data_IF_441908929743
#
_entry.id   IF_441908929743
#
_cell.length_a   1.000
_cell.length_b   1.000
_cell.length_c   1.000
_cell.angle_alpha   90.00
_cell.angle_beta   90.00
_cell.angle_gamma   90.00
#
_symmetry.space_group_name_H-M   'P 1'
#
loop_
_entity.id
_entity.type
_entity.pdbx_description
1 polymer ?
#
# COMPACT_ATOMS: atom_id res chain seq x y z
N UNK A 1 24.33 -48.07 5.92
CA UNK A 1 24.08 -46.19 5.68
C UNK A 1 25.74 -45.80 6.60
N UNK A 2 26.47 -45.53 5.15
CA UNK A 2 27.67 -44.58 5.55
C UNK A 2 27.26 -43.20 5.98
N UNK A 3 28.47 -43.36 7.06
CA UNK A 3 27.95 -42.03 7.80
C UNK A 3 28.59 -40.59 7.37
N UNK A 4 29.95 -41.10 6.19
CA UNK A 4 30.01 -40.51 4.86
C UNK A 4 28.55 -39.98 4.52
N UNK A 5 27.63 -40.36 4.08
CA UNK A 5 26.51 -40.03 3.08
C UNK A 5 25.48 -38.90 4.36
N UNK A 6 25.44 -39.40 5.12
CA UNK A 6 24.72 -38.65 6.11
C UNK A 6 25.41 -37.16 6.24
N UNK A 7 26.64 -37.21 6.55
CA UNK A 7 27.93 -35.94 6.96
C UNK A 7 27.81 -34.94 5.47
N UNK A 8 27.50 -35.92 4.42
CA UNK A 8 27.25 -34.86 2.79
C UNK A 8 26.07 -34.43 3.07
N UNK A 9 24.64 -34.67 3.54
CA UNK A 9 23.18 -34.53 3.40
C UNK A 9 23.40 -33.40 4.43
N UNK A 10 24.38 -33.29 5.41
CA UNK A 10 23.84 -32.01 6.06
C UNK A 10 24.68 -31.14 6.02
N UNK A 11 25.73 -31.20 5.56
CA UNK A 11 26.14 -30.01 4.54
C UNK A 11 25.58 -29.23 3.85
N UNK A 12 24.60 -30.02 2.64
CA UNK A 12 23.65 -29.54 2.25
C UNK A 12 22.55 -28.41 2.29
N UNK A 13 22.08 -28.83 3.53
CA UNK A 13 21.32 -28.38 4.38
C UNK A 13 21.35 -26.50 4.65
N UNK A 14 22.94 -26.63 5.01
CA UNK A 14 23.50 -25.24 5.34
C UNK A 14 23.48 -24.53 4.54
N UNK A 15 23.54 -24.87 3.24
CA UNK A 15 23.67 -23.77 1.71
C UNK A 15 22.67 -23.24 1.55
N UNK A 16 21.27 -23.40 2.27
CA UNK A 16 19.69 -22.87 1.99
C UNK A 16 19.82 -21.53 2.65
N UNK A 17 20.71 -20.86 3.64
CA UNK A 17 20.65 -20.01 4.75
C UNK A 17 21.17 -18.73 3.73
N UNK A 18 19.98 -18.24 2.77
CA UNK A 18 20.55 -17.10 2.16
C UNK A 18 19.51 -15.87 3.09
N UNK A 19 20.03 -15.74 3.84
CA UNK A 19 19.70 -14.15 4.41
C UNK A 19 20.19 -13.21 3.33
N UNK A 20 19.01 -13.04 2.07
CA UNK A 20 19.18 -11.85 1.35
C UNK A 20 18.86 -11.06 1.99
N UNK A 21 19.77 -10.04 2.81
CA UNK A 21 19.93 -8.88 3.13
C UNK A 21 18.63 -7.69 1.76
N UNK A 22 18.05 -7.54 1.79
CA UNK A 22 16.93 -6.67 0.95
C UNK A 22 18.02 -5.55 1.03
N UNK A 23 18.96 -5.24 0.35
CA UNK A 23 19.40 -3.56 0.13
C UNK A 23 18.76 -3.57 -1.22
N UNK A 24 17.80 -2.46 -1.07
CA UNK A 24 16.79 -1.93 -2.17
C UNK A 24 17.87 -0.86 -2.76
N UNK A 25 19.16 -1.14 -3.77
CA UNK A 25 19.82 -0.38 -4.58
C UNK A 25 18.74 0.54 -5.58
N UNK A 26 17.30 0.22 -6.14
CA UNK A 26 16.32 0.46 -6.82
C UNK A 26 15.50 0.68 -6.24
N UNK A 27 15.55 1.50 -5.16
CA UNK A 27 13.99 2.43 -4.88
C UNK A 27 14.21 3.78 -5.37
N UNK A 28 12.78 4.19 -5.87
CA UNK A 28 12.32 5.39 -6.97
C UNK A 28 12.31 6.39 -5.43
N UNK A 29 12.09 7.91 -6.03
CA UNK A 29 12.78 8.70 -5.11
C UNK A 29 11.39 8.94 -3.67
N UNK A 30 9.79 8.98 -4.39
CA UNK A 30 9.04 8.00 -3.75
C UNK A 30 8.51 6.85 -2.54
N UNK A 31 9.35 5.80 -2.92
CA UNK A 31 10.12 4.90 -1.70
C UNK A 31 11.09 5.32 -1.00
N UNK A 32 11.93 6.09 -1.32
CA UNK A 32 12.74 6.27 -0.67
C UNK A 32 12.51 7.42 0.90
N UNK A 33 11.59 8.11 0.04
CA UNK A 33 11.15 9.27 0.96
C UNK A 33 10.19 8.68 1.73
N UNK A 34 9.39 7.86 1.76
CA UNK A 34 8.16 6.91 2.17
C UNK A 34 8.85 6.45 3.39
N UNK A 35 10.20 5.51 3.36
CA UNK A 35 10.57 4.52 4.17
C UNK A 35 11.46 5.29 5.05
N UNK A 36 11.27 6.91 4.54
CA UNK A 36 12.36 7.34 5.30
C UNK A 36 11.58 8.10 6.80
N UNK A 37 10.28 8.63 6.29
CA UNK A 37 9.45 8.92 6.70
C UNK A 37 9.04 8.02 8.03
N UNK A 38 8.86 6.61 7.89
CA UNK A 38 8.70 5.62 8.54
C UNK A 38 9.18 4.96 9.29
N UNK A 39 10.97 5.41 9.05
CA UNK A 39 12.21 5.08 9.58
C UNK A 39 12.28 6.34 10.78
N UNK A 40 11.79 7.58 10.67
CA UNK A 40 11.96 8.71 11.99
C UNK A 40 11.06 8.47 12.96
N UNK A 41 11.64 7.85 14.17
CA UNK A 41 11.47 8.32 15.26
C UNK A 41 10.50 9.33 15.79
N UNK A 42 10.66 10.38 15.28
CA UNK A 42 10.03 11.69 16.31
C UNK A 42 8.58 11.73 15.21
N UNK A 43 8.43 11.18 13.88
CA UNK A 43 7.04 11.58 13.38
C UNK A 43 6.21 9.58 12.66
N UNK A 44 6.97 8.87 12.59
CA UNK A 44 6.50 7.76 12.12
C UNK A 44 5.26 7.21 13.01
N UNK A 45 4.95 6.84 11.97
CA UNK A 45 3.39 5.86 12.22
C UNK A 45 3.38 4.28 13.09
N UNK A 46 5.00 4.15 12.98
CA UNK A 46 5.07 2.99 13.53
C UNK A 46 5.25 2.51 15.01
N UNK A 47 4.44 1.82 15.92
CA UNK A 47 5.12 1.45 17.32
C UNK A 47 6.39 1.76 17.50
N UNK A 48 6.85 1.95 18.31
CA UNK A 48 8.55 1.80 19.44
C UNK A 48 8.97 0.35 18.89
N UNK A 49 8.04 -0.41 19.16
CA UNK A 49 8.42 -1.90 18.99
C UNK A 49 8.94 -2.52 17.57
N UNK A 50 8.05 -1.47 16.35
CA UNK A 50 7.86 -2.39 15.27
C UNK A 50 9.04 -1.42 14.13
N UNK A 51 9.34 -0.32 15.24
CA UNK A 51 10.09 0.96 14.22
C UNK A 51 11.78 0.08 15.14
N UNK A 52 11.88 -0.40 15.50
CA UNK A 52 13.68 -1.45 16.34
C UNK A 52 13.84 -2.43 15.12
N UNK A 53 13.01 -2.36 14.24
CA UNK A 53 12.77 -3.77 13.75
C UNK A 53 12.85 -3.54 12.42
N UNK A 54 12.38 -2.40 11.84
CA UNK A 54 11.88 -2.16 10.90
C UNK A 54 13.07 -1.62 9.38
N UNK A 55 13.28 -2.42 8.69
CA UNK A 55 14.08 -2.09 7.69
C UNK A 55 13.81 -1.28 6.52
N UNK A 56 12.53 -1.48 6.46
CA UNK A 56 11.79 -0.64 5.32
C UNK A 56 10.34 -1.29 5.05
N UNK A 57 9.09 -0.49 3.99
CA UNK A 57 8.22 -1.29 3.93
C UNK A 57 8.50 -1.87 2.63
N UNK A 58 7.66 -3.00 2.19
CA UNK A 58 7.08 -3.72 0.64
C UNK A 58 6.36 -3.02 -0.03
N UNK A 59 7.21 -3.88 -1.26
CA UNK A 59 6.91 -2.97 -2.41
C UNK A 59 6.53 -4.09 -3.35
N UNK A 60 5.16 -3.94 -4.36
CA UNK A 60 5.16 -4.78 -5.70
C UNK A 60 6.44 -3.92 -6.34
N UNK A 61 6.80 -4.76 -7.66
CA UNK A 61 7.71 -4.09 -8.36
C UNK A 61 6.78 -3.45 -8.99
N UNK A 62 7.66 -2.62 -9.65
CA UNK A 62 6.77 -2.06 -10.89
C UNK A 62 6.72 -2.77 -12.21
N UNK A 63 5.34 -2.36 -12.59
CA UNK A 63 4.48 -3.57 -13.27
C UNK A 63 3.87 -2.19 -14.23
N UNK A 64 4.03 -1.52 -15.62
CA UNK A 64 3.18 -0.89 -16.28
C UNK A 64 1.47 -1.74 -16.43
N UNK A 65 1.37 -2.94 -16.51
CA UNK A 65 -0.06 -3.30 -16.95
C UNK A 65 -0.70 -2.38 -16.05
N UNK A 66 -0.64 -2.53 -14.78
CA UNK A 66 -1.37 -1.80 -13.72
C UNK A 66 -1.11 -0.49 -14.15
N UNK A 67 -0.69 0.29 -14.82
CA UNK A 67 -0.66 1.76 -15.09
C UNK A 67 -1.81 2.16 -16.28
N UNK A 68 -3.23 2.33 -16.01
CA UNK A 68 -4.44 2.54 -16.63
C UNK A 68 -4.83 4.31 -16.73
N UNK A 69 -5.28 4.70 -17.90
CA UNK A 69 -6.17 5.38 -17.79
C UNK A 69 -7.39 5.81 -17.19
N UNK A 70 -8.25 6.01 -16.23
CA UNK A 70 -9.21 5.78 -15.96
C UNK A 70 -9.96 7.11 -16.31
N UNK A 71 -11.07 6.87 -16.93
CA UNK A 71 -12.14 8.01 -16.90
C UNK A 71 -12.99 8.29 -15.50
N UNK A 72 -12.83 9.63 -15.07
CA UNK A 72 -14.04 10.63 -13.57
C UNK A 72 -14.93 10.49 -14.35
N UNK A 73 -16.04 10.31 -13.63
CA UNK A 73 -17.81 10.77 -13.86
C UNK A 73 -17.94 11.10 -12.75
N UNK A 74 -18.18 12.42 -12.37
CA UNK A 74 -18.44 13.31 -11.61
C UNK A 74 -19.78 13.19 -10.77
N UNK A 75 -20.54 12.61 -9.66
CA UNK A 75 -21.36 12.61 -8.75
C UNK A 75 -21.71 13.75 -8.48
N UNK A 76 -22.51 14.70 -9.04
CA UNK A 76 -22.78 16.18 -7.99
C UNK A 76 -23.74 15.75 -7.21
N UNK A 77 -24.45 16.66 -6.01
CA UNK A 77 -24.98 16.45 -5.02
C UNK A 77 -25.27 14.95 -4.15
N UNK A 78 -23.86 14.78 -4.30
CA UNK A 78 -23.64 13.44 -3.32
C UNK A 78 -24.08 14.36 -1.46
N UNK A 79 -24.24 12.86 -1.01
CA UNK A 79 -24.68 13.74 0.61
C UNK A 79 -22.76 12.77 1.75
N UNK A 80 -22.77 14.12 2.45
CA UNK A 80 -21.59 13.84 2.69
C UNK A 80 -22.17 12.22 4.54
N UNK A 81 -20.96 11.74 4.40
CA UNK A 81 -21.43 10.45 5.39
C UNK A 81 -19.81 10.12 6.09
N UNK A 82 -20.28 9.35 6.95
CA UNK A 82 -19.00 9.20 8.01
C UNK A 82 -18.88 7.50 7.76
N UNK A 83 -17.20 7.68 6.78
CA UNK A 83 -16.33 6.76 6.76
C UNK A 83 -15.85 6.11 7.94
N UNK A 84 -16.30 4.64 7.90
CA UNK A 84 -15.49 3.45 9.06
C UNK A 84 -14.04 3.51 8.65
N UNK A 85 -13.11 3.00 9.38
CA UNK A 85 -11.50 3.37 9.41
C UNK A 85 -11.99 2.47 10.38
N UNK A 86 -10.35 1.83 10.60
CA UNK A 86 -9.87 0.83 11.89
C UNK A 86 -9.54 1.67 13.03
N UNK A 87 -9.64 2.93 13.18
CA UNK A 87 -9.94 3.69 14.52
C UNK A 87 -11.11 4.01 14.87
N UNK A 88 -11.55 4.47 16.03
CA UNK A 88 -12.93 4.88 16.70
C UNK A 88 -12.92 6.71 15.36
N UNK A 89 -11.95 7.10 15.03
CA UNK A 89 -12.23 8.26 14.08
C UNK A 89 -12.77 8.19 12.99
N UNK A 90 -13.81 8.71 13.06
CA UNK A 90 -15.31 9.16 11.61
C UNK A 90 -14.97 10.43 10.86
N UNK A 91 -14.26 10.16 9.95
CA UNK A 91 -13.65 11.36 9.06
C UNK A 91 -15.26 11.16 8.03
N UNK A 92 -15.55 13.12 7.78
CA UNK A 92 -16.78 13.01 6.68
C UNK A 92 -16.36 12.96 5.75
N UNK A 93 -16.36 12.54 4.36
CA UNK A 93 -16.24 12.27 3.30
C UNK A 93 -17.59 12.52 2.25
N UNK A 94 -17.31 13.08 1.58
CA UNK A 94 -18.48 13.14 -0.14
C UNK A 94 -17.89 12.21 -0.80
N UNK A 95 -18.84 11.74 -1.74
CA UNK A 95 -19.09 11.05 -3.26
C UNK A 95 -18.45 11.92 -3.66
N UNK A 96 -17.11 11.93 -4.74
CA UNK A 96 -16.46 12.78 -5.81
C UNK A 96 -17.06 12.18 -7.01
N UNK A 97 -16.85 11.13 -7.27
CA UNK A 97 -17.33 10.38 -8.55
C UNK A 97 -16.89 9.01 -8.64
N UNK A 98 -16.99 8.41 -9.92
CA UNK A 98 -16.28 7.21 -10.21
C UNK A 98 -15.41 7.21 -11.12
N UNK A 99 -14.77 6.71 -10.70
CA UNK A 99 -13.57 6.45 -12.07
C UNK A 99 -14.12 5.00 -13.00
N UNK A 100 -13.77 4.77 -14.01
CA UNK A 100 -13.91 3.92 -15.02
C UNK A 100 -12.71 3.31 -15.71
N UNK A 101 -12.46 2.50 -15.94
CA UNK A 101 -10.88 1.93 -16.56
C UNK A 101 -11.26 0.52 -16.78
N UNK A 102 -10.47 -0.06 -17.62
CA UNK A 102 -9.91 -1.00 -18.66
C UNK A 102 -8.73 -2.05 -17.83
N UNK A 103 -9.12 -2.70 -17.48
CA UNK A 103 -7.18 -3.61 -16.99
C UNK A 103 -7.57 -5.02 -17.26
N UNK A 104 -6.56 -5.82 -17.73
CA UNK A 104 -6.43 -7.11 -18.47
C UNK A 104 -7.92 -7.48 -19.38
N UNK A 105 -7.90 -6.29 -19.47
CA UNK A 105 -9.09 -6.91 -20.35
C UNK A 105 -10.89 -6.81 -19.93
N UNK A 106 -11.08 -6.36 -18.54
CA UNK A 106 -11.72 -6.31 -17.75
C UNK A 106 -12.15 -4.86 -17.81
N UNK A 107 -13.62 -4.88 -17.60
CA UNK A 107 -14.03 -3.22 -17.28
C UNK A 107 -13.96 -3.16 -15.47
N UNK A 108 -13.80 -2.33 -14.98
CA UNK A 108 -14.03 -1.67 -13.33
C UNK A 108 -14.46 -0.33 -13.42
N UNK A 109 -15.06 -0.10 -12.33
CA UNK A 109 -15.60 1.27 -11.55
C UNK A 109 -15.08 1.28 -10.09
N UNK A 110 -14.59 2.41 -9.71
CA UNK A 110 -14.04 2.65 -8.57
C UNK A 110 -14.68 3.96 -7.81
N UNK A 111 -15.16 3.98 -6.60
CA UNK A 111 -15.58 5.37 -6.11
C UNK A 111 -14.50 6.09 -5.55
N UNK A 112 -14.50 7.41 -5.78
CA UNK A 112 -13.17 8.48 -5.54
C UNK A 112 -14.04 9.07 -4.81
N UNK A 113 -13.67 9.55 -3.58
CA UNK A 113 -13.75 10.44 -2.74
C UNK A 113 -13.20 11.02 -2.01
N UNK A 114 -13.91 12.94 -1.79
CA UNK A 114 -13.40 13.84 -0.99
C UNK A 114 -12.81 13.48 0.28
N UNK A 115 -12.35 13.84 1.39
CA UNK A 115 -12.33 14.25 3.03
C UNK A 115 -12.85 15.69 2.44
N UNK A 116 -13.87 15.98 3.51
CA UNK A 116 -14.18 17.08 3.59
C UNK A 116 -13.74 18.06 4.90
N UNK A 117 -12.73 17.30 5.73
CA UNK A 117 -11.61 17.80 6.82
C UNK A 117 -10.95 18.23 5.97
N UNK A 118 -10.70 19.55 6.13
CA UNK A 118 -9.39 20.50 6.04
C UNK A 118 -9.69 20.82 4.69
N UNK A 119 -10.42 20.43 3.89
CA UNK A 119 -10.90 21.56 2.67
C UNK A 119 -9.83 22.80 2.06
N UNK A 120 -10.40 23.78 3.42
CA UNK A 120 -9.45 25.10 3.19
C UNK A 120 -8.17 24.92 3.57
N UNK A 121 -7.63 23.79 3.79
CA UNK A 121 -5.89 24.18 3.68
C UNK A 121 -5.12 23.54 2.79
N UNK A 122 -4.19 24.49 2.21
CA UNK A 122 -3.49 24.48 1.45
C UNK A 122 -3.07 23.16 0.37
N UNK A 123 -2.97 22.62 -0.99
CA UNK A 123 -2.68 21.47 -1.20
C UNK A 123 -3.66 20.32 -0.84
N UNK A 124 -5.02 20.30 0.01
CA UNK A 124 -6.09 19.30 0.22
C UNK A 124 -7.24 19.80 -0.64
N UNK A 125 -7.19 20.95 -1.60
CA UNK A 125 -8.03 21.50 -2.46
C UNK A 125 -8.47 20.18 -3.60
N UNK A 126 -7.63 19.92 -3.85
CA UNK A 126 -7.32 18.55 -4.85
C UNK A 126 -7.38 17.16 -4.53
N UNK A 127 -7.00 16.75 -3.29
CA UNK A 127 -6.73 15.47 -2.66
C UNK A 127 -7.83 14.89 -2.66
N UNK A 128 -7.46 13.39 -3.39
CA UNK A 128 -8.86 12.83 -3.88
C UNK A 128 -8.56 10.97 -3.32
N UNK A 129 -9.69 10.29 -2.31
CA UNK A 129 -9.23 9.36 -1.42
C UNK A 129 -9.93 8.57 -2.54
N UNK A 130 -9.20 6.69 -3.22
CA UNK A 130 -9.22 6.56 -3.75
C UNK A 130 -9.28 4.88 -3.21
N UNK A 131 -9.71 4.48 -2.08
CA UNK A 131 -9.93 3.17 -1.57
C UNK A 131 -10.31 1.96 -2.41
N UNK A 132 -9.27 0.84 -2.41
CA UNK A 132 -9.88 -0.22 -3.48
C UNK A 132 -9.63 -1.63 -2.33
N UNK A 133 -10.40 -2.69 -2.77
CA UNK A 133 -10.04 -4.02 -3.05
C UNK A 133 -9.50 -4.41 -4.03
N UNK A 134 -8.75 -5.92 -3.91
CA UNK A 134 -8.33 -6.71 -4.83
C UNK A 134 -7.99 -8.12 -4.10
N UNK A 135 -7.79 -9.10 -4.94
CA UNK A 135 -7.45 -10.27 -4.44
C UNK A 135 -6.33 -10.71 -3.54
N UNK A 136 -5.35 -9.44 -4.00
CA UNK A 136 -4.42 -9.52 -2.70
C UNK A 136 -4.54 -9.27 -1.25
N UNK A 137 -5.38 -8.38 -1.37
CA UNK A 137 -5.73 -8.23 0.14
C UNK A 137 -6.12 -9.48 0.96
N UNK A 138 -5.49 -9.47 2.16
CA UNK A 138 -5.34 -10.30 3.56
C UNK A 138 -4.06 -12.15 3.02
N UNK A 139 -3.54 -11.27 2.29
CA UNK A 139 -2.94 -12.87 1.33
C UNK A 139 -1.44 -11.78 1.33
N UNK A 140 -1.24 -11.26 0.67
CA UNK A 140 -0.04 -10.40 -0.14
C UNK A 140 -0.10 -8.91 0.48
N UNK A 141 -1.13 -8.40 0.72
CA UNK A 141 -1.39 -6.53 0.64
C UNK A 141 -2.20 -7.15 2.64
N UNK A 142 -2.30 -5.88 2.94
CA UNK A 142 -3.40 -5.44 3.96
C UNK A 142 -4.60 -5.81 3.77
N UNK A 143 -4.80 -6.31 5.11
CA UNK A 143 -6.78 -7.07 4.08
C UNK A 143 -7.60 -6.03 4.80
N UNK A 144 -6.91 -4.56 4.95
CA UNK A 144 -8.13 -3.44 5.33
C UNK A 144 -8.53 -2.95 3.86
N UNK A 145 -7.67 -3.52 2.78
CA UNK A 145 -7.23 -2.75 1.63
C UNK A 145 -6.27 -1.94 1.39
N UNK A 146 -6.13 -1.34 0.14
CA UNK A 146 -5.57 -0.17 -0.32
C UNK A 146 -5.79 0.68 -0.57
N UNK A 147 -5.17 1.80 -0.69
CA UNK A 147 -5.31 3.28 -1.63
C UNK A 147 -4.26 4.08 -2.73
N UNK A 148 -5.00 4.95 -2.96
CA UNK A 148 -4.45 5.78 -4.11
C UNK A 148 -5.19 7.58 -3.78
N UNK A 149 -4.17 8.24 -3.62
CA UNK A 149 -4.36 9.98 -3.19
C UNK A 149 -3.91 10.64 -4.66
#
# INVERSE_FOLDING_TARGET
MNRSILLLFSFFLLLNCGDKKRYYNDLTPFQKEINDFFKDASISPLKAKDLKDFKGLDFFTFDSTYVVIAKLIRTPNEKPFKMKTTTERLQEHIKHGVVSFELLGNSYNLNIYRNLENIDEQGYRDYLFLPFLDDTNGNESYGGGRYIN
#
